data_IF_754918438119
#
_entry.id   IF_754918438119
#
_cell.length_a   1.000
_cell.length_b   1.000
_cell.length_c   1.000
_cell.angle_alpha   90.00
_cell.angle_beta   90.00
_cell.angle_gamma   90.00
#
_symmetry.space_group_name_H-M   'P 1'
#
loop_
_entity.id
_entity.type
_entity.pdbx_description
1 polymer ?
#
# COMPACT_ATOMS: atom_id res chain seq x y z
N UNK A 1 -0.12 -5.83 -18.78
CA UNK A 1 0.02 -6.14 -17.06
C UNK A 1 1.58 -5.98 -17.03
N UNK A 2 2.55 -5.74 -16.65
CA UNK A 2 3.77 -5.96 -16.40
C UNK A 2 3.90 -5.70 -14.98
N UNK A 3 4.74 -7.43 -14.61
CA UNK A 3 5.02 -7.65 -12.78
C UNK A 3 6.66 -7.19 -12.64
N UNK A 4 6.33 -5.97 -11.80
CA UNK A 4 7.65 -5.38 -11.21
C UNK A 4 8.10 -5.88 -9.91
N UNK A 5 7.61 -6.16 -9.24
CA UNK A 5 7.96 -7.35 -8.16
C UNK A 5 7.45 -8.30 -7.70
N UNK A 6 7.51 -9.31 -7.38
CA UNK A 6 7.10 -10.31 -6.58
C UNK A 6 8.31 -11.19 -5.56
N UNK A 7 7.43 -10.95 -4.36
CA UNK A 7 8.70 -11.93 -3.22
C UNK A 7 8.19 -11.37 -1.49
N UNK A 8 8.72 -11.11 -1.09
CA UNK A 8 8.45 -11.39 0.55
C UNK A 8 9.04 -9.49 0.97
N UNK A 9 8.08 -8.86 1.56
CA UNK A 9 9.06 -7.67 1.78
C UNK A 9 8.75 -7.40 3.42
N UNK A 10 10.20 -7.26 3.73
CA UNK A 10 10.10 -6.87 5.18
C UNK A 10 9.49 -5.64 5.50
N UNK A 11 8.60 -5.89 6.76
CA UNK A 11 7.80 -4.86 7.64
C UNK A 11 8.15 -4.92 9.08
N UNK A 12 7.97 -3.82 9.48
CA UNK A 12 8.35 -3.37 10.73
C UNK A 12 7.21 -2.27 11.49
N UNK A 13 6.40 -2.41 12.16
CA UNK A 13 4.73 -1.19 12.52
C UNK A 13 3.73 -1.54 11.93
N UNK A 14 4.25 -2.69 10.55
CA UNK A 14 3.21 -2.98 9.82
C UNK A 14 3.20 -2.00 8.33
N UNK A 15 4.63 -1.20 7.98
CA UNK A 15 4.57 -0.64 7.09
C UNK A 15 5.71 -0.51 5.88
N UNK A 16 5.25 -0.44 4.52
CA UNK A 16 5.80 -0.35 3.94
C UNK A 16 5.86 1.05 2.68
N UNK A 17 6.41 1.52 2.07
CA UNK A 17 6.42 2.84 1.38
C UNK A 17 6.88 3.24 0.02
N UNK A 18 5.95 3.48 -1.06
CA UNK A 18 6.43 4.01 -1.96
C UNK A 18 6.82 5.45 -1.93
N UNK A 19 7.67 5.80 -2.78
CA UNK A 19 8.28 7.38 -2.81
C UNK A 19 9.00 7.72 -3.72
N UNK A 20 8.59 9.05 -4.51
CA UNK A 20 9.23 9.62 -5.52
C UNK A 20 10.89 10.23 -5.24
N UNK A 21 11.59 10.42 -5.86
CA UNK A 21 13.05 11.15 -5.84
C UNK A 21 13.43 10.63 -4.34
N UNK A 22 14.42 11.59 -3.63
CA UNK A 22 14.79 11.27 -2.26
C UNK A 22 13.97 10.77 -1.54
N UNK A 23 14.23 9.77 -0.62
CA UNK A 23 13.38 9.71 0.67
C UNK A 23 12.44 10.73 1.32
N UNK A 24 11.27 10.12 1.73
CA UNK A 24 10.39 11.44 2.02
C UNK A 24 9.78 11.01 3.22
N UNK A 25 10.62 10.50 4.61
CA UNK A 25 9.64 10.18 5.51
C UNK A 25 8.55 11.49 6.46
N UNK A 26 7.41 10.04 5.86
CA UNK A 26 6.50 10.95 6.22
C UNK A 26 5.56 10.42 7.79
N UNK A 27 5.14 11.44 8.41
CA UNK A 27 4.17 10.82 9.60
C UNK A 27 3.21 9.96 9.07
N UNK A 28 2.64 8.83 10.10
CA UNK A 28 1.61 8.12 9.85
C UNK A 28 0.03 8.79 9.69
N UNK A 29 0.15 9.83 10.53
CA UNK A 29 -1.15 10.50 10.65
C UNK A 29 -1.15 11.53 9.44
N UNK A 30 -0.02 12.25 8.60
CA UNK A 30 0.30 12.98 7.66
C UNK A 30 0.01 12.68 6.32
N UNK A 31 0.35 11.06 6.42
CA UNK A 31 0.00 9.89 5.14
C UNK A 31 -1.08 9.84 5.05
N UNK A 32 -2.42 10.29 5.44
CA UNK A 32 -3.60 10.11 5.56
C UNK A 32 -4.77 10.99 5.62
N UNK A 33 -4.36 12.31 6.01
CA UNK A 33 -5.08 13.30 6.51
C UNK A 33 -6.12 13.47 5.31
N UNK A 34 -7.47 13.47 5.50
CA UNK A 34 -8.30 13.77 4.29
C UNK A 34 -8.77 12.53 3.32
N UNK A 35 -8.19 11.29 4.10
CA UNK A 35 -8.62 10.07 3.36
C UNK A 35 -10.02 9.71 4.40
N UNK A 36 -10.40 8.48 3.28
CA UNK A 36 -11.63 7.98 3.70
C UNK A 36 -11.23 6.35 3.65
N UNK A 37 -9.97 6.13 3.46
CA UNK A 37 -9.41 4.93 3.79
C UNK A 37 -7.81 4.56 4.34
N UNK A 38 -7.89 3.50 5.43
CA UNK A 38 -6.42 3.92 6.44
C UNK A 38 -5.99 2.88 6.05
N UNK A 39 -5.78 1.96 4.50
CA UNK A 39 -4.48 1.31 4.16
C UNK A 39 -3.80 1.52 3.57
N UNK A 40 -3.66 2.89 2.59
CA UNK A 40 -2.88 3.16 1.76
C UNK A 40 -2.89 4.78 1.69
N UNK A 41 -1.57 5.41 2.63
CA UNK A 41 -1.96 6.74 2.38
C UNK A 41 -1.48 7.48 1.39
N UNK A 42 -2.04 8.11 0.95
CA UNK A 42 -1.06 9.42 -0.78
C UNK A 42 -2.09 10.40 -0.07
N UNK A 43 -1.88 11.23 0.76
CA UNK A 43 -2.24 12.49 1.09
C UNK A 43 -1.05 13.24 1.08
N UNK A 44 0.22 12.60 0.94
CA UNK A 44 1.18 13.50 0.66
C UNK A 44 1.86 13.03 -1.08
N UNK A 45 1.69 14.22 -1.97
CA UNK A 45 2.46 13.87 -3.09
C UNK A 45 3.78 13.52 -3.02
N UNK A 46 3.72 12.59 -4.17
CA UNK A 46 5.35 11.07 -4.52
C UNK A 46 5.35 10.39 -3.30
N UNK A 47 4.24 10.24 -2.49
CA UNK A 47 4.73 9.06 -1.31
C UNK A 47 3.08 7.80 -1.51
N UNK A 48 3.57 6.56 -1.06
CA UNK A 48 2.37 6.05 -0.89
C UNK A 48 2.82 5.44 0.85
N UNK A 49 2.02 5.08 1.85
CA UNK A 49 2.42 4.76 3.03
C UNK A 49 1.26 3.84 2.88
N UNK A 50 1.86 2.21 3.24
CA UNK A 50 1.34 0.74 2.88
C UNK A 50 1.50 0.33 4.46
N UNK A 51 0.01 0.03 4.99
CA UNK A 51 -0.36 -0.59 6.01
C UNK A 51 -0.80 -1.86 6.04
N UNK A 52 -0.01 -2.96 6.68
CA UNK A 52 0.00 -4.68 6.37
C UNK A 52 -0.98 -4.54 7.59
N UNK A 53 -1.57 -6.00 8.18
CA UNK A 53 -1.84 -6.40 9.11
C UNK A 53 -0.55 -7.46 10.00
N UNK A 54 0.49 -7.90 9.76
CA UNK A 54 1.26 -8.23 10.42
C UNK A 54 1.99 -7.09 10.43
N UNK A 55 2.71 -6.94 12.38
CA UNK A 55 3.12 -5.77 12.44
C UNK A 55 4.85 -6.08 12.24
N UNK A 56 5.41 -7.56 12.36
CA UNK A 56 6.76 -7.76 12.24
C UNK A 56 6.90 -8.92 11.57
N UNK A 57 7.88 -8.78 10.43
CA UNK A 57 8.04 -9.98 9.89
C UNK A 57 8.51 -9.46 8.61
N UNK A 58 8.04 -10.61 7.25
CA UNK A 58 7.92 -10.52 6.22
C UNK A 58 6.77 -10.75 5.82
N UNK A 59 6.09 -10.37 4.86
CA UNK A 59 4.76 -10.53 4.09
C UNK A 59 4.74 -10.98 2.68
N UNK A 60 3.66 -11.75 1.65
CA UNK A 60 3.95 -11.22 0.65
C UNK A 60 3.50 -10.37 0.02
N UNK A 61 4.04 -9.67 -1.22
CA UNK A 61 3.88 -8.93 -1.80
C UNK A 61 4.06 -8.91 -3.33
N UNK A 62 2.89 -8.29 -4.26
CA UNK A 62 3.01 -7.99 -5.65
C UNK A 62 3.37 -6.65 -6.28
N UNK A 63 3.65 -6.60 -6.85
CA UNK A 63 3.49 -4.73 -7.42
C UNK A 63 3.11 -4.68 -8.98
N UNK A 64 2.58 -4.13 -9.63
CA UNK A 64 1.98 -4.26 -11.25
C UNK A 64 1.81 -3.37 -12.04
N UNK A 65 2.00 -3.07 -13.41
CA UNK A 65 1.69 -1.66 -14.33
C UNK A 65 0.61 -2.24 -14.62
N UNK A 66 -0.72 -1.90 -14.99
CA UNK A 66 -1.44 -2.09 -16.17
C UNK A 66 -1.62 -1.09 -17.04
N UNK A 67 -2.13 -1.04 -18.30
CA UNK A 67 -2.62 -0.70 -19.27
C UNK A 67 -3.61 0.16 -19.30
N UNK A 68 -4.73 -0.62 -18.29
CA UNK A 68 -6.20 0.00 -17.84
C UNK A 68 -6.22 -0.58 -16.13
N UNK A 69 -7.76 -0.49 -15.89
CA UNK A 69 -8.18 -0.73 -13.99
C UNK A 69 -8.20 -2.65 -14.71
N UNK A 70 -7.44 -2.79 -13.98
CA UNK A 70 -8.03 -4.58 -13.53
C UNK A 70 -9.02 -4.56 -13.54
N UNK A 71 -10.07 -5.61 -13.81
CA UNK A 71 -11.15 -5.96 -12.95
C UNK A 71 -10.71 -6.92 -11.46
N UNK A 72 -11.57 -6.48 -10.36
CA UNK A 72 -11.79 -6.69 -8.83
C UNK A 72 -11.72 -8.55 -9.39
N UNK A 73 -10.31 -8.47 -9.05
CA UNK A 73 -10.20 -10.32 -8.30
C UNK A 73 -10.83 -10.49 -6.61
N UNK A 74 -11.65 -11.18 -6.19
CA UNK A 74 -12.73 -11.64 -5.26
C UNK A 74 -11.72 -12.54 -4.27
N UNK A 75 -10.95 -12.66 -4.90
CA UNK A 75 -9.58 -13.62 -3.42
C UNK A 75 -9.00 -12.69 -2.66
N UNK A 76 -9.27 -11.26 -3.22
CA UNK A 76 -8.50 -9.98 -1.82
C UNK A 76 -9.70 -9.58 -1.03
N UNK A 77 -9.34 -9.30 0.10
CA UNK A 77 -10.29 -9.50 1.13
C UNK A 77 -10.96 -7.77 1.33
N UNK A 78 -9.52 -7.20 1.47
CA UNK A 78 -9.18 -5.64 2.00
C UNK A 78 -9.05 -5.12 0.24
N UNK A 79 -9.33 -3.93 -0.23
CA UNK A 79 -9.38 -3.23 -1.62
C UNK A 79 -9.85 -1.99 -1.31
N UNK A 80 -8.37 -0.62 -1.68
CA UNK A 80 -9.32 0.28 -1.53
C UNK A 80 -7.74 0.75 -2.93
N UNK A 81 -8.37 1.91 -3.52
CA UNK A 81 -8.12 3.02 -4.33
C UNK A 81 -7.64 4.07 -3.89
N UNK A 82 -6.61 4.74 -4.49
CA UNK A 82 -6.02 6.27 -4.26
C UNK A 82 -5.64 6.59 -5.29
N UNK A 83 -5.41 8.35 -5.26
CA UNK A 83 -4.51 9.00 -6.44
C UNK A 83 -3.51 8.97 -5.84
N UNK A 84 -2.49 8.40 -7.13
CA UNK A 84 -1.12 8.83 -6.92
C UNK A 84 0.08 9.81 -7.69
N UNK A 85 0.55 10.84 -7.80
CA UNK A 85 1.02 11.57 -8.62
C UNK A 85 2.84 11.62 -8.37
N UNK A 86 3.39 11.32 -9.75
CA UNK A 86 4.60 11.45 -10.08
C UNK A 86 4.77 12.74 -10.52
N UNK A 87 5.53 13.54 -9.98
CA UNK A 87 5.76 14.23 -9.75
C UNK A 87 7.80 14.79 -10.36
N UNK A 88 8.48 13.40 -10.22
CA UNK A 88 9.61 13.31 -10.24
C UNK A 88 10.30 12.11 -11.15
N UNK A 89 10.68 12.02 -12.11
CA UNK A 89 11.19 10.69 -12.26
C UNK A 89 12.07 9.89 -10.85
N UNK A 90 11.96 8.67 -11.04
CA UNK A 90 12.58 7.84 -10.19
C UNK A 90 11.53 7.50 -8.81
N UNK A 91 10.75 6.54 -9.18
CA UNK A 91 9.09 5.82 -8.26
C UNK A 91 10.16 4.36 -7.51
N UNK A 92 9.95 4.42 -6.35
CA UNK A 92 10.95 3.30 -5.41
C UNK A 92 10.16 2.90 -4.98
N UNK A 93 9.72 1.60 -4.56
CA UNK A 93 9.70 0.78 -3.29
C UNK A 93 10.81 0.75 -2.33
N UNK A 94 10.51 1.00 -0.89
CA UNK A 94 11.19 0.37 -0.14
C UNK A 94 10.46 0.07 1.30
N UNK A 95 11.34 -1.06 1.73
CA UNK A 95 10.96 -2.10 2.93
C UNK A 95 10.71 -1.00 4.17
N UNK A 96 10.23 -1.65 5.52
CA UNK A 96 10.63 -0.75 6.55
C UNK A 96 11.78 0.17 6.80
N UNK A 97 13.01 -1.16 7.11
CA UNK A 97 14.10 -0.42 7.16
C UNK A 97 14.69 0.72 6.11
N UNK A 98 13.88 1.33 4.64
CA UNK A 98 14.56 2.25 3.95
C UNK A 98 15.74 1.80 3.27
N UNK A 99 15.19 0.50 2.84
CA UNK A 99 15.82 -0.54 1.70
C UNK A 99 15.41 -0.09 0.62
N UNK A 100 16.23 0.33 -0.59
CA UNK A 100 15.05 0.12 -1.71
C UNK A 100 14.98 -1.39 -2.35
N UNK A 101 13.64 -1.72 -2.37
CA UNK A 101 14.07 -3.18 -2.96
C UNK A 101 13.45 -3.08 -4.37
N UNK A 102 12.96 -2.00 -5.15
CA UNK A 102 12.72 -2.10 -6.68
C UNK A 102 12.19 -0.46 -6.81
N UNK A 103 12.82 -0.52 -8.35
CA UNK A 103 12.33 0.80 -8.84
C UNK A 103 11.50 0.01 -9.69
N UNK A 104 10.15 1.70 -9.88
CA UNK A 104 8.84 1.41 -10.27
C UNK A 104 8.96 2.12 -11.64
N UNK A 105 9.05 1.36 -13.14
CA UNK A 105 9.11 2.62 -14.02
C UNK A 105 7.87 3.04 -14.42
N UNK A 106 7.45 4.19 -13.58
CA UNK A 106 5.89 5.29 -13.97
C UNK A 106 7.02 6.68 -14.70
N UNK A 107 6.55 7.22 -15.50
CA UNK A 107 6.66 7.91 -16.40
C UNK A 107 5.78 9.47 -15.41
N UNK A 108 5.84 10.41 -15.52
CA UNK A 108 5.39 11.54 -14.97
C UNK A 108 4.14 11.95 -15.41
N UNK A 109 3.01 11.52 -14.34
CA UNK A 109 1.50 11.86 -14.54
C UNK A 109 0.88 11.44 -13.36
N UNK A 110 -0.06 11.11 -13.48
CA UNK A 110 -1.39 10.84 -12.56
C UNK A 110 -1.87 9.42 -12.76
N UNK A 111 -1.68 8.52 -11.48
CA UNK A 111 -2.46 7.26 -11.47
C UNK A 111 -3.52 6.78 -10.74
N UNK A 112 -4.24 6.11 -10.95
CA UNK A 112 -4.70 5.34 -9.63
C UNK A 112 -4.17 3.88 -9.30
N UNK A 113 -3.60 4.06 -8.11
CA UNK A 113 -3.37 3.04 -7.57
C UNK A 113 -4.21 1.96 -6.41
N UNK A 114 -4.15 0.42 -7.02
CA UNK A 114 -5.45 -0.19 -6.23
C UNK A 114 -3.83 -0.74 -5.26
N UNK A 115 -4.79 -0.61 -3.53
CA UNK A 115 -4.05 -1.63 -2.88
C UNK A 115 -4.80 -2.81 -2.25
N UNK A 116 -4.62 -3.83 -2.64
CA UNK A 116 -5.08 -4.73 -1.95
C UNK A 116 -4.43 -6.22 -0.76
N UNK A 117 -5.35 -6.25 0.22
CA UNK A 117 -5.09 -7.19 1.27
C UNK A 117 -5.76 -8.31 1.39
N UNK A 118 -4.87 -9.41 2.10
CA UNK A 118 -5.57 -10.90 2.18
C UNK A 118 -5.40 -11.68 3.46
N UNK A 119 -5.87 -11.91 4.20
CA UNK A 119 -5.33 -12.42 5.57
C UNK A 119 -5.07 -11.45 6.49
N UNK A 120 -5.46 -10.02 6.31
CA UNK A 120 -4.83 -9.08 7.52
C UNK A 120 -5.06 -9.14 8.98
N UNK A 121 -6.25 -10.11 9.08
CA UNK A 121 -6.80 -10.52 10.59
C UNK A 121 -5.72 -11.72 10.71
N UNK A 122 -5.20 -12.69 10.41
CA UNK A 122 -3.77 -13.46 10.38
C UNK A 122 -2.69 -12.81 10.65
N UNK A 123 -2.39 -11.78 9.74
CA UNK A 123 -1.14 -11.08 10.20
C UNK A 123 -0.89 -10.09 11.49
N UNK A 124 -2.35 -9.74 11.85
CA UNK A 124 -2.76 -8.75 13.15
C UNK A 124 -2.89 -9.48 14.50
N UNK A 125 -3.29 -10.73 14.34
CA UNK A 125 -2.91 -11.90 15.52
C UNK A 125 -2.05 -12.69 16.23
N UNK A 126 -1.10 -12.56 14.88
CA UNK A 126 0.20 -13.22 15.10
C UNK A 126 1.18 -12.36 15.64
N UNK A 127 1.25 -10.89 14.64
CA UNK A 127 1.59 -10.29 15.18
C UNK A 127 3.52 -9.97 14.73
N UNK A 128 4.25 -11.01 15.16
CA UNK A 128 5.49 -11.30 14.56
C UNK A 128 5.57 -12.43 13.89
N UNK A 129 6.60 -12.60 12.81
CA UNK A 129 6.89 -13.95 11.77
C UNK A 129 8.21 -13.67 11.73
N UNK A 130 8.84 -15.02 12.37
CA UNK A 130 10.22 -14.95 11.84
C UNK A 130 10.53 -15.20 10.51
N UNK A 131 12.32 -14.80 10.57
CA UNK A 131 12.60 -14.74 9.02
C UNK A 131 12.49 -15.69 8.07
N UNK A 132 12.56 -17.13 8.77
CA UNK A 132 12.36 -18.83 8.20
C UNK A 132 10.72 -19.09 8.00
N UNK A 133 9.93 -18.86 8.73
CA UNK A 133 8.41 -18.82 8.49
C UNK A 133 7.60 -18.06 7.41
N UNK A 134 6.49 -18.94 7.19
CA UNK A 134 5.90 -18.52 5.64
C UNK A 134 4.97 -17.10 6.54
N UNK A 135 5.11 -16.02 5.37
CA UNK A 135 4.38 -14.98 5.63
C UNK A 135 2.78 -15.30 5.52
N UNK A 136 1.97 -15.22 6.49
CA UNK A 136 1.40 -15.00 6.92
C UNK A 136 -0.73 -14.04 5.79
N UNK A 137 0.07 -12.96 6.14
CA UNK A 137 -0.84 -12.11 4.87
C UNK A 137 -0.03 -11.47 3.38
N UNK A 138 -0.78 -11.09 3.06
CA UNK A 138 -0.90 -11.43 1.43
C UNK A 138 -1.20 -10.08 0.73
N UNK A 139 -0.62 -8.79 -0.40
CA UNK A 139 -0.67 -7.49 -0.63
C UNK A 139 -0.73 -7.43 -1.86
N UNK A 140 -1.19 -6.72 -2.51
CA UNK A 140 -1.14 -6.44 -3.91
C UNK A 140 -0.66 -4.76 -4.16
N UNK A 141 0.08 -4.27 -4.71
CA UNK A 141 0.18 -3.38 -5.43
C UNK A 141 -0.23 -2.82 -7.22
N UNK A 142 -0.97 -2.46 -7.29
CA UNK A 142 -1.68 -2.32 -8.67
C UNK A 142 -1.59 -1.21 -9.62
N UNK A 143 -1.41 -0.49 -10.76
CA UNK A 143 -0.83 0.84 -11.06
C UNK A 143 -1.47 0.89 -12.26
N UNK A 144 -2.39 2.04 -12.71
CA UNK A 144 -2.64 2.70 -14.18
C UNK A 144 -2.70 3.71 -14.02
N UNK A 145 -2.79 4.22 -15.67
CA UNK A 145 -2.94 5.82 -15.62
C UNK A 145 -4.29 5.87 -15.69
N UNK A 146 -4.69 7.27 -14.72
CA UNK A 146 -6.19 7.74 -14.39
C UNK A 146 -6.31 9.07 -14.32
N UNK A 147 -7.03 10.16 -14.16
CA UNK A 147 -7.32 11.31 -13.97
C UNK A 147 -7.78 10.96 -12.23
N UNK A 148 -6.93 12.12 -11.68
CA UNK A 148 -6.87 12.19 -9.74
C UNK A 148 -8.82 12.00 -9.60
N UNK A 149 -8.85 11.06 -8.45
CA UNK A 149 -10.09 10.91 -8.05
C UNK A 149 -10.21 10.86 -6.23
N UNK A 150 -10.82 10.76 -5.82
CA UNK A 150 -10.59 10.98 -3.84
C UNK A 150 -10.58 9.43 -3.71
N UNK A 151 -10.08 9.05 -2.85
CA UNK A 151 -9.68 7.73 -2.01
C UNK A 151 -11.32 7.04 -2.39
N UNK A 152 -11.15 5.63 -2.38
CA UNK A 152 -12.08 4.77 -2.51
C UNK A 152 -11.87 3.54 -1.36
N UNK A 153 -12.79 2.70 -0.84
CA UNK A 153 -12.78 1.52 0.07
C UNK A 153 -13.73 1.00 -0.93
N UNK A 154 -13.08 0.03 -1.77
CA UNK A 154 -14.10 -0.95 -2.75
C UNK A 154 -14.70 -2.06 -1.73
N UNK A 155 -13.64 -3.01 -0.73
CA UNK A 155 -13.76 -3.91 -0.12
C UNK A 155 -13.66 -3.78 0.94
N UNK A 156 -14.24 -4.23 1.95
CA UNK A 156 -13.79 -4.16 3.14
C UNK A 156 -14.72 -5.43 4.18
N UNK A 157 -13.64 -6.29 4.57
CA UNK A 157 -14.57 -7.57 5.57
C UNK A 157 -13.97 -7.76 6.73
N UNK A 158 -12.80 -7.86 6.93
CA UNK A 158 -11.82 -8.20 8.60
C UNK A 158 -12.11 -6.62 9.42
N UNK A 159 -11.95 -6.68 10.60
CA UNK A 159 -12.39 -6.00 11.52
C UNK A 159 -10.92 -4.71 11.86
N UNK A 160 -9.78 -5.45 11.40
CA UNK A 160 -8.30 -4.87 11.25
C UNK A 160 -8.44 -3.68 10.57
N UNK A 161 -8.97 -3.95 9.25
CA UNK A 161 -9.09 -3.04 8.19
C UNK A 161 -10.28 -2.04 8.39
N UNK A 162 -11.14 -2.21 9.14
CA UNK A 162 -12.17 -1.69 9.91
C UNK A 162 -11.69 -0.61 10.60
N UNK A 163 -10.50 -1.11 11.60
CA UNK A 163 -9.74 -0.27 12.56
C UNK A 163 -9.38 0.89 12.08
N UNK A 164 -8.30 0.70 10.87
CA UNK A 164 -7.76 1.41 10.12
C UNK A 164 -8.66 2.88 9.37
N UNK A 165 -9.57 2.40 9.15
CA UNK A 165 -10.51 3.16 8.21
C UNK A 165 -11.61 3.90 9.11
N UNK A 166 -11.10 3.43 9.76
CA UNK A 166 -12.67 4.57 11.96
C UNK A 166 -11.21 5.51 12.08
N UNK A 167 -9.74 4.74 11.98
CA UNK A 167 -8.81 5.71 12.79
C UNK A 167 -8.80 7.08 12.06
N UNK A 168 -8.26 6.64 10.37
CA UNK A 168 -8.04 7.79 9.56
C UNK A 168 -9.52 9.11 9.26
N UNK A 169 -10.42 8.14 9.64
CA UNK A 169 -11.79 9.22 9.48
C UNK A 169 -11.95 10.22 10.97
N UNK A 170 -11.18 10.16 12.00
CA UNK A 170 -11.12 10.40 13.13
C UNK A 170 -10.51 11.45 12.78
N UNK A 171 -9.16 11.59 11.87
CA UNK A 171 -8.12 12.25 11.47
C UNK A 171 -8.82 13.77 10.83
N UNK A 172 -9.74 13.98 10.58
CA UNK A 172 -10.29 14.74 9.30
C UNK A 172 -10.36 16.06 10.49
N UNK A 173 -9.71 17.65 10.31
CA UNK A 173 -9.89 18.72 11.07
C UNK A 173 -10.81 19.63 9.75
#
# INVERSE_FOLDING_TARGET
>A
MTRIFEGRLYVHYGQAYIETGDRIFSELETSFVGQNNGLCGAASPGSLFLLTGLHTGRVNFTLDIFDSPPPIDQFWEEIVEVPFTVGREEVRLFNWNGECVCNIPLSLGTYRVRYCAHNMTGGSLLDTVLEEEESVDSYSLEFWAAAPSPDTILKQTSKTAAYWHRWVRGLRV
#
